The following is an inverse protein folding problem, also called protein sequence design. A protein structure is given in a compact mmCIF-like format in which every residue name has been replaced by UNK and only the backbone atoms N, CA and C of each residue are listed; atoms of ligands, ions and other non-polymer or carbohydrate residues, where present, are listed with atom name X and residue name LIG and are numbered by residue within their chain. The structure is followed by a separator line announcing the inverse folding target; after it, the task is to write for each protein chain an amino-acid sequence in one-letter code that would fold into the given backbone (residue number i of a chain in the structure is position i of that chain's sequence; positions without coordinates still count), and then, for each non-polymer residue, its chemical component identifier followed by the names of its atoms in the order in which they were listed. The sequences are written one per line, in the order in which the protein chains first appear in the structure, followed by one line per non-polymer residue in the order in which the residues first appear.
data_IF_694713822310
#
_entry.id   IF_694713822310
#
_cell.length_a   1.000
_cell.length_b   1.000
_cell.length_c   1.000
_cell.angle_alpha   90.00
_cell.angle_beta   90.00
_cell.angle_gamma   90.00
#
_symmetry.space_group_name_H-M   'P 1'
#
loop_
_entity.id
_entity.type
_entity.pdbx_description
1 polymer ?
#
# COMPACT_ATOMS: atom_id res chain seq x y z
N UNK A 1 46.35 2.16 -41.35
CA UNK A 1 45.36 1.56 -40.74
C UNK A 1 44.74 1.57 -39.25
N UNK A 2 44.27 2.78 -39.16
CA UNK A 2 43.36 3.32 -37.77
C UNK A 2 42.62 2.29 -37.64
N UNK A 3 42.31 1.21 -36.37
CA UNK A 3 41.15 0.51 -35.73
C UNK A 3 40.46 1.69 -34.70
N UNK A 4 39.36 2.03 -35.12
CA UNK A 4 38.37 2.50 -34.40
C UNK A 4 37.91 1.59 -33.57
N UNK A 5 37.83 1.86 -32.12
CA UNK A 5 37.72 0.92 -31.08
C UNK A 5 36.13 1.28 -30.74
N UNK A 6 35.31 1.09 -31.08
CA UNK A 6 33.80 1.26 -30.67
C UNK A 6 33.72 1.03 -29.27
N UNK A 7 33.60 1.29 -28.06
CA UNK A 7 33.32 1.40 -26.93
C UNK A 7 31.63 0.89 -26.48
N UNK A 8 30.86 0.30 -26.78
CA UNK A 8 29.69 0.09 -26.49
C UNK A 8 29.24 0.47 -24.71
N UNK A 9 29.02 1.37 -24.73
CA UNK A 9 28.73 1.82 -22.77
C UNK A 9 27.01 0.92 -23.19
N UNK A 10 27.12 -0.36 -22.52
CA UNK A 10 25.64 -0.60 -22.03
C UNK A 10 25.07 0.21 -21.15
N UNK A 11 24.46 1.33 -21.65
CA UNK A 11 23.14 1.94 -20.97
C UNK A 11 22.56 0.53 -20.11
N UNK A 12 23.03 0.43 -18.80
CA UNK A 12 21.48 -0.35 -18.08
C UNK A 12 20.22 0.64 -18.34
N UNK A 13 19.71 0.19 -19.12
CA UNK A 13 18.14 0.44 -19.31
C UNK A 13 17.38 0.11 -18.23
N UNK A 14 17.69 0.64 -16.43
CA UNK A 14 16.34 0.85 -15.94
C UNK A 14 15.29 0.92 -16.28
N UNK A 15 14.57 -0.64 -16.21
CA UNK A 15 13.32 -0.37 -16.40
C UNK A 15 13.02 -0.41 -15.11
N UNK A 16 12.69 1.25 -15.02
CA UNK A 16 11.76 1.37 -13.69
C UNK A 16 10.40 0.73 -13.18
N UNK A 17 10.61 -0.74 -12.83
CA UNK A 17 8.88 -1.18 -12.37
C UNK A 17 8.94 -0.08 -10.84
N UNK A 18 7.47 -0.37 -11.01
CA UNK A 18 6.73 0.33 -9.38
C UNK A 18 7.14 -0.36 -8.52
N UNK A 19 7.94 0.19 -7.82
CA UNK A 19 7.98 -0.17 -6.16
C UNK A 19 6.53 -0.59 -5.50
N UNK A 20 5.91 -1.49 -5.09
CA UNK A 20 4.58 -1.52 -4.25
C UNK A 20 4.91 -2.65 -3.22
N UNK A 21 5.84 -2.55 -2.37
CA UNK A 21 6.29 -2.81 -1.50
C UNK A 21 5.39 -2.63 0.12
N UNK A 22 5.11 -4.11 0.32
CA UNK A 22 3.43 -3.64 1.30
C UNK A 22 4.68 -3.95 3.16
N UNK A 23 3.93 -3.58 4.07
CA UNK A 23 4.77 -3.32 5.61
C UNK A 23 4.29 -3.67 5.99
N UNK A 24 4.27 -4.64 7.26
CA UNK A 24 3.44 -5.44 8.18
C UNK A 24 2.36 -6.57 7.92
N UNK A 25 3.23 -7.43 7.34
CA UNK A 25 2.26 -8.32 6.35
C UNK A 25 2.42 -9.58 7.15
N UNK A 26 3.55 -9.71 8.26
CA UNK A 26 3.51 -11.09 9.31
C UNK A 26 1.76 -11.59 9.47
N UNK A 27 1.61 -12.60 9.34
CA UNK A 27 0.02 -13.03 9.89
C UNK A 27 0.34 -13.18 11.48
N UNK A 28 -0.31 -12.33 12.34
CA UNK A 28 -1.05 -12.15 13.63
C UNK A 28 -1.80 -13.61 13.56
N UNK A 29 -1.29 -14.21 14.22
CA UNK A 29 -1.99 -15.83 15.39
C UNK A 29 -3.13 -15.20 15.95
N UNK A 30 -3.87 -13.70 15.63
CA UNK A 30 -5.08 -13.98 16.62
C UNK A 30 -5.96 -15.31 16.94
N UNK A 31 -5.28 -15.68 18.17
CA UNK A 31 -6.41 -15.85 19.29
C UNK A 31 -7.69 -14.83 19.25
N UNK A 32 -9.00 -15.88 18.70
CA UNK A 32 -10.35 -15.35 18.54
C UNK A 32 -11.24 -14.47 19.13
N UNK A 33 -9.72 -14.05 20.42
CA UNK A 33 -10.94 -13.21 21.42
C UNK A 33 -10.53 -11.22 21.78
N UNK A 34 -9.60 -11.16 20.92
CA UNK A 34 -9.04 -9.71 20.79
C UNK A 34 -9.55 -9.12 19.03
N UNK A 35 -10.70 -8.58 19.07
CA UNK A 35 -11.76 -7.78 17.96
C UNK A 35 -10.68 -6.15 17.80
N UNK A 36 -9.62 -6.43 18.49
CA UNK A 36 -8.49 -4.72 17.92
C UNK A 36 -7.93 -5.44 16.39
N UNK A 37 -9.28 -4.02 15.75
CA UNK A 37 -8.64 -4.63 14.55
C UNK A 37 -6.90 -4.37 14.42
N UNK A 38 -6.28 -4.86 14.21
CA UNK A 38 -5.08 -5.31 13.79
C UNK A 38 -4.69 -4.97 11.83
N UNK A 39 -4.69 -3.52 11.90
CA UNK A 39 -4.06 -3.20 10.61
C UNK A 39 -2.85 -4.09 9.98
N UNK A 40 -2.91 -4.67 8.80
CA UNK A 40 -2.29 -5.38 7.99
C UNK A 40 -2.04 -5.02 6.78
N UNK A 41 -0.53 -5.69 5.79
CA UNK A 41 -0.92 -5.47 4.63
C UNK A 41 -0.90 -3.39 4.43
N UNK A 42 0.18 -2.73 4.92
CA UNK A 42 -0.15 -1.61 4.57
C UNK A 42 1.04 -1.30 3.53
N UNK A 43 0.51 0.14 2.72
CA UNK A 43 1.26 0.65 1.29
C UNK A 43 1.26 2.10 2.44
N UNK A 44 3.29 2.78 2.18
CA UNK A 44 3.26 3.63 2.13
C UNK A 44 3.32 4.90 1.41
N UNK A 45 2.76 6.08 0.90
CA UNK A 45 2.64 6.93 0.36
C UNK A 45 3.01 8.23 0.63
N UNK A 46 3.80 8.88 0.09
CA UNK A 46 4.40 10.35 0.37
C UNK A 46 3.38 11.56 -0.01
N UNK A 47 2.62 11.41 0.36
CA UNK A 47 1.68 12.99 0.38
C UNK A 47 2.61 14.55 0.58
N UNK A 48 2.16 15.07 -0.04
CA UNK A 48 2.45 16.66 -0.25
C UNK A 48 1.35 17.80 0.41
N UNK A 49 1.72 17.94 1.40
CA UNK A 49 0.73 19.16 2.33
C UNK A 49 0.76 20.08 1.59
N UNK A 50 0.37 20.62 0.43
CA UNK A 50 0.39 22.01 -0.04
C UNK A 50 1.31 22.37 -0.95
N UNK A 51 1.48 23.33 -1.69
CA UNK A 51 2.46 23.17 -2.83
C UNK A 51 3.32 23.98 -2.50
N UNK A 52 3.50 24.39 -1.18
CA UNK A 52 4.66 26.04 -0.97
C UNK A 52 5.76 25.47 0.52
N UNK A 53 5.19 23.76 0.75
CA UNK A 53 5.96 23.67 1.99
C UNK A 53 6.93 22.22 1.64
N UNK A 54 8.04 22.39 2.25
CA UNK A 54 9.06 21.07 2.17
C UNK A 54 9.07 19.93 3.11
N UNK A 55 7.73 19.89 3.67
CA UNK A 55 7.50 18.77 4.39
C UNK A 55 6.59 17.71 4.05
N UNK A 56 7.29 16.61 3.65
CA UNK A 56 6.76 15.32 3.04
C UNK A 56 5.92 14.79 4.30
N UNK A 57 5.27 14.23 4.01
CA UNK A 57 4.58 13.03 5.13
C UNK A 57 4.31 12.08 4.62
N UNK A 58 4.97 11.18 5.07
CA UNK A 58 4.31 9.55 4.75
C UNK A 58 3.15 9.12 5.56
N UNK A 59 2.08 8.81 4.83
CA UNK A 59 0.69 8.11 4.90
C UNK A 59 0.94 7.13 4.71
N UNK A 60 -0.10 5.74 5.73
CA UNK A 60 -0.21 4.77 5.64
C UNK A 60 -1.32 3.96 5.53
N UNK A 61 -1.78 3.39 4.22
CA UNK A 61 -2.98 3.03 3.85
C UNK A 61 -2.76 1.39 4.39
N UNK A 62 -3.72 0.91 5.62
CA UNK A 62 -3.77 -0.45 5.55
C UNK A 62 -4.73 -1.04 5.62
N UNK A 63 -4.48 -2.58 5.42
CA UNK A 63 -6.16 -3.35 5.09
C UNK A 63 -6.37 -3.09 6.88
N UNK A 64 -7.84 -3.28 7.00
CA UNK A 64 -8.76 -3.96 8.19
C UNK A 64 -8.97 -5.06 8.58
N UNK A 65 -9.40 -5.67 7.45
CA UNK A 65 -9.56 -6.86 7.21
C UNK A 65 -8.71 -8.54 7.15
N UNK A 66 -8.30 -9.00 8.13
CA UNK A 66 -7.34 -10.43 8.00
C UNK A 66 -7.91 -10.95 7.08
N UNK A 67 -6.96 -11.42 5.84
CA UNK A 67 -6.62 -12.14 4.98
C UNK A 67 -7.65 -13.71 5.28
N UNK A 68 -7.67 -14.19 6.70
CA UNK A 68 -8.15 -15.38 6.64
C UNK A 68 -9.68 -15.53 6.63
N UNK A 69 -10.61 -14.26 6.69
CA UNK A 69 -11.90 -13.97 6.26
C UNK A 69 -12.11 -14.18 4.70
N UNK A 70 -11.25 -14.43 3.91
CA UNK A 70 -10.90 -14.15 2.02
C UNK A 70 -10.43 -15.57 1.68
N UNK A 71 -11.10 -16.25 1.18
CA UNK A 71 -10.72 -17.47 0.28
C UNK A 71 -10.08 -17.48 -0.36
N UNK A 72 -8.62 -16.90 -0.53
CA UNK A 72 -7.68 -16.20 -1.71
C UNK A 72 -7.52 -17.68 -2.18
N UNK A 73 -8.32 -17.60 -3.67
CA UNK A 73 -7.57 -18.51 -4.37
C UNK A 73 -6.04 -18.31 -4.79
N UNK A 74 -5.23 -19.35 -4.15
CA UNK A 74 -3.87 -19.06 -4.42
C UNK A 74 -3.94 -19.41 -5.84
N UNK A 75 -3.93 -18.25 -6.93
CA UNK A 75 -3.85 -18.75 -8.39
C UNK A 75 -2.62 -19.23 -8.69
N UNK A 76 -2.49 -20.28 -10.03
CA UNK A 76 -1.56 -21.18 -10.48
C UNK A 76 -0.23 -20.40 -11.12
N UNK A 77 -0.87 -18.96 -11.04
CA UNK A 77 0.36 -18.11 -12.32
C UNK A 77 1.62 -17.61 -11.58
N UNK A 78 1.45 -17.23 -9.99
CA UNK A 78 2.42 -16.80 -9.31
C UNK A 78 3.63 -17.93 -8.99
N UNK A 79 4.83 -17.27 -9.50
CA UNK A 79 6.18 -18.64 -8.88
C UNK A 79 6.16 -18.39 -7.38
N UNK A 80 6.07 -19.61 -6.75
CA UNK A 80 6.67 -19.82 -5.10
C UNK A 80 8.15 -20.07 -5.04
N UNK A 81 8.61 -19.49 -4.27
CA UNK A 81 10.16 -19.98 -4.25
C UNK A 81 10.73 -20.26 -2.29
N UNK A 82 11.12 -21.16 -1.83
CA UNK A 82 11.88 -20.86 -0.50
C UNK A 82 12.85 -20.12 0.02
N UNK A 83 13.05 -19.82 0.62
CA UNK A 83 14.38 -18.77 0.84
C UNK A 83 15.79 -19.68 0.64
N UNK A 84 15.84 -21.11 0.80
CA UNK A 84 16.68 -21.85 0.67
C UNK A 84 16.38 -22.07 -1.22
N UNK A 85 15.63 -21.94 -2.20
CA UNK A 85 15.61 -21.87 -3.23
C UNK A 85 16.37 -20.78 -3.80
N UNK A 86 15.73 -19.53 -3.37
CA UNK A 86 16.68 -18.19 -3.42
C UNK A 86 17.87 -18.36 -3.34
N UNK A 87 18.21 -18.42 -2.31
CA UNK A 87 19.54 -18.95 -2.06
C UNK A 87 20.70 -18.76 -2.65
N UNK A 88 20.32 -20.22 -2.89
CA UNK A 88 20.69 -22.04 -3.88
C UNK A 88 20.34 -20.91 -5.54
N UNK A 89 20.20 -19.95 -6.28
CA UNK A 89 20.17 -19.23 -7.16
C UNK A 89 20.71 -18.03 -7.10
N UNK A 90 21.30 -17.39 -5.96
CA UNK A 90 22.27 -16.34 -5.48
C UNK A 90 21.13 -15.10 -6.10
N UNK A 91 19.82 -15.09 -5.49
CA UNK A 91 19.39 -13.93 -5.25
C UNK A 91 19.30 -13.29 -4.31
N UNK A 92 19.62 -11.76 -4.58
CA UNK A 92 19.51 -11.08 -2.87
C UNK A 92 18.43 -10.52 -2.51
N UNK A 93 18.68 -9.80 -1.50
CA UNK A 93 17.33 -8.92 -1.05
C UNK A 93 16.72 -8.25 -1.64
N UNK A 94 17.80 -7.21 -2.13
CA UNK A 94 17.73 -6.45 -3.37
C UNK A 94 17.22 -6.46 -4.49
N UNK A 95 17.17 -7.61 -5.02
CA UNK A 95 16.14 -8.35 -6.09
C UNK A 95 14.86 -8.42 -5.64
N UNK A 96 14.70 -8.82 -4.51
CA UNK A 96 13.33 -9.05 -3.93
C UNK A 96 12.78 -7.41 -3.54
N UNK A 97 13.36 -6.42 -3.31
CA UNK A 97 13.22 -5.41 -3.56
C UNK A 97 12.57 -4.72 -4.49
N UNK A 98 13.42 -5.34 -5.59
CA UNK A 98 13.13 -4.41 -7.26
C UNK A 98 12.11 -5.57 -7.73
N UNK A 99 11.71 -6.83 -6.83
CA UNK A 99 10.52 -7.59 -7.41
C UNK A 99 9.15 -6.86 -6.44
N UNK A 100 8.85 -6.05 -6.02
CA UNK A 100 7.68 -5.30 -5.10
C UNK A 100 7.38 -6.29 -4.26
N UNK A 101 8.46 -7.29 -3.67
CA UNK A 101 8.39 -8.06 -2.38
C UNK A 101 7.91 -7.45 -0.92
N UNK A 102 7.10 -7.46 -0.05
CA UNK A 102 6.86 -6.71 1.14
C UNK A 102 8.32 -6.79 1.80
N UNK A 103 8.44 -6.20 2.46
CA UNK A 103 9.53 -5.27 3.46
C UNK A 103 9.96 -6.14 4.32
N UNK A 104 8.59 -6.82 4.88
CA UNK A 104 9.19 -7.60 5.90
C UNK A 104 9.50 -8.88 5.55
N UNK A 105 9.84 -9.92 4.21
CA UNK A 105 9.87 -10.60 3.91
C UNK A 105 11.39 -10.33 3.32
N UNK A 106 11.67 -9.30 3.01
CA UNK A 106 12.84 -8.72 2.33
C UNK A 106 14.01 -8.86 3.13
N UNK A 107 13.04 -8.62 4.64
CA UNK A 107 14.15 -8.27 5.80
C UNK A 107 14.02 -9.64 6.68
N UNK A 108 13.50 -10.52 6.37
CA UNK A 108 13.32 -11.86 7.08
C UNK A 108 14.37 -12.84 6.05
N UNK A 109 14.31 -12.92 4.41
CA UNK A 109 15.46 -13.18 3.59
C UNK A 109 16.60 -12.86 3.87
N UNK A 110 17.27 -11.52 3.97
CA UNK A 110 18.39 -10.68 4.55
C UNK A 110 18.92 -11.62 5.69
N UNK A 111 18.13 -11.58 6.90
CA UNK A 111 18.22 -12.20 8.23
C UNK A 111 18.80 -13.68 7.56
N UNK A 112 18.37 -14.37 6.99
CA UNK A 112 18.62 -16.13 6.25
C UNK A 112 19.89 -15.91 5.88
N UNK A 113 20.19 -15.42 5.03
CA UNK A 113 21.24 -14.92 4.43
C UNK A 113 22.50 -15.00 5.67
N UNK A 114 22.35 -14.05 5.94
CA UNK A 114 23.47 -13.97 7.12
C UNK A 114 23.38 -14.75 8.15
N UNK A 115 22.62 -15.72 8.85
CA UNK A 115 22.43 -16.61 9.25
C UNK A 115 23.33 -17.82 8.47
N UNK A 116 22.72 -18.06 7.46
CA UNK A 116 23.16 -18.98 6.74
C UNK A 116 24.70 -19.05 6.37
N UNK A 117 25.34 -17.78 6.63
CA UNK A 117 26.73 -17.64 6.34
C UNK A 117 27.48 -17.55 7.61
N UNK A 118 27.09 -17.19 8.93
CA UNK A 118 27.32 -17.22 9.93
C UNK A 118 27.70 -18.59 10.39
N UNK A 119 26.39 -19.29 10.54
CA UNK A 119 26.01 -20.20 11.48
C UNK A 119 25.90 -21.61 10.98
N UNK A 120 25.21 -21.74 9.34
CA UNK A 120 24.66 -22.24 8.43
C UNK A 120 23.36 -23.25 9.18
N UNK A 121 22.66 -22.04 9.45
CA UNK A 121 21.00 -22.01 10.39
C UNK A 121 20.76 -21.95 8.87
N UNK A 122 19.68 -22.98 9.41
CA UNK A 122 18.35 -23.15 7.88
C UNK A 122 16.85 -22.87 8.68
N UNK A 123 16.66 -22.84 10.12
CA UNK A 123 15.54 -22.37 10.66
C UNK A 123 14.80 -21.48 9.68
N UNK A 124 14.72 -20.66 8.61
CA UNK A 124 13.97 -20.12 7.93
C UNK A 124 14.29 -20.47 6.44
N UNK A 125 14.99 -21.64 6.23
CA UNK A 125 15.14 -21.89 4.86
C UNK A 125 13.88 -22.25 4.20
N UNK A 126 12.64 -22.83 4.82
CA UNK A 126 11.20 -23.05 4.17
C UNK A 126 10.33 -22.16 4.36
N UNK A 127 10.66 -20.90 4.87
CA UNK A 127 10.03 -19.38 4.53
C UNK A 127 9.30 -19.32 3.19
N UNK A 128 8.71 -18.97 2.49
CA UNK A 128 7.86 -18.68 1.43
C UNK A 128 7.62 -17.02 0.51
N UNK A 129 8.61 -17.37 -0.46
CA UNK A 129 8.11 -16.12 -1.25
C UNK A 129 7.89 -15.92 -2.39
N UNK A 130 6.57 -15.45 -2.79
CA UNK A 130 5.68 -15.42 -3.99
C UNK A 130 6.29 -14.47 -4.75
N UNK A 131 6.72 -14.76 -6.10
CA UNK A 131 7.17 -13.62 -7.05
C UNK A 131 6.08 -13.17 -7.68
N UNK A 132 5.36 -12.21 -7.67
CA UNK A 132 4.08 -11.81 -8.22
C UNK A 132 4.76 -10.94 -9.66
N UNK A 133 3.83 -10.94 -10.42
CA UNK A 133 4.11 -10.82 -11.61
C UNK A 133 2.42 -9.51 -11.80
N UNK A 134 3.40 -8.11 -11.93
CA UNK A 134 2.24 -7.04 -12.56
C UNK A 134 0.95 -6.99 -13.31
N UNK A 135 0.13 -7.16 -12.85
CA UNK A 135 -0.96 -5.95 -11.77
C UNK A 135 -0.72 -6.31 -10.35
N UNK A 136 -0.19 -8.11 -9.90
CA UNK A 136 -0.50 -8.26 -8.55
C UNK A 136 0.66 -8.16 -8.18
N UNK A 137 0.37 -8.10 -6.71
CA UNK A 137 0.94 -7.04 -5.54
C UNK A 137 0.34 -8.37 -4.59
N UNK A 138 1.35 -8.36 -3.23
CA UNK A 138 0.81 -8.88 -1.56
C UNK A 138 1.91 -9.61 -1.06
N UNK A 139 1.65 -9.92 0.18
CA UNK A 139 2.62 -11.24 0.28
C UNK A 139 2.32 -12.57 -0.61
N UNK A 140 1.17 -13.03 -1.01
CA UNK A 140 0.78 -14.10 -2.20
C UNK A 140 -0.21 -13.96 -3.35
N UNK A 141 0.71 -12.74 -3.48
CA UNK A 141 -0.07 -11.93 -4.80
C UNK A 141 -1.77 -11.53 -4.65
N UNK A 142 -2.35 -11.78 -3.63
CA UNK A 142 -3.88 -11.61 -3.93
C UNK A 142 -4.55 -10.45 -3.53
N UNK A 143 -3.77 -9.37 -4.44
CA UNK A 143 -4.17 -7.93 -4.62
C UNK A 143 -3.83 -7.72 -6.19
N UNK A 144 -4.59 -6.63 -6.81
CA UNK A 144 -4.29 -6.49 -7.96
C UNK A 144 -4.81 -4.71 -8.24
N UNK A 145 -4.24 -4.15 -9.06
CA UNK A 145 -4.37 -2.60 -9.66
C UNK A 145 -5.51 -3.55 -11.23
N UNK A 146 -6.61 -3.48 -10.85
CA UNK A 146 -7.46 -3.41 -12.59
C UNK A 146 -6.90 -2.90 -13.14
N UNK A 147 -6.90 -1.26 -12.80
CA UNK A 147 -6.65 -0.18 -14.44
C UNK A 147 -4.67 -0.06 -14.52
N UNK A 148 -4.52 -0.47 -14.00
CA UNK A 148 -2.80 -0.56 -14.00
C UNK A 148 -2.04 -0.52 -16.06
N UNK A 149 -1.67 0.22 -16.62
CA UNK A 149 -1.00 0.82 -17.37
C UNK A 149 0.89 0.72 -17.33
N UNK A 150 1.20 -0.18 -18.67
CA UNK A 150 2.53 -0.25 -18.47
C UNK A 150 3.72 1.29 -18.32
N UNK A 151 3.26 2.08 -18.42
CA UNK A 151 3.69 2.89 -18.32
C UNK A 151 3.93 3.87 -17.46
N UNK A 152 3.12 3.57 -16.31
CA UNK A 152 3.05 3.76 -14.79
C UNK A 152 4.41 3.18 -14.06
N UNK A 153 5.07 4.18 -13.24
CA UNK A 153 6.57 4.02 -12.65
C UNK A 153 6.10 4.01 -11.14
N UNK A 154 5.25 4.57 -10.56
CA UNK A 154 4.70 4.44 -8.68
C UNK A 154 3.40 4.39 -8.54
N UNK A 155 3.11 4.16 -7.55
CA UNK A 155 1.54 3.93 -6.72
C UNK A 155 1.27 5.06 -6.77
N UNK A 156 1.29 6.53 -6.78
CA UNK A 156 1.25 8.05 -7.23
C UNK A 156 1.14 7.95 -8.42
N UNK A 157 1.51 7.49 -9.37
CA UNK A 157 1.49 7.11 -10.98
C UNK A 157 -0.45 6.60 -11.52
N UNK A 158 0.25 5.66 -10.71
CA UNK A 158 -1.14 4.35 -11.03
C UNK A 158 -2.27 5.40 -10.53
N UNK A 159 -2.76 5.56 -9.85
CA UNK A 159 -3.68 6.35 -8.68
C UNK A 159 -3.96 7.97 -9.92
N UNK A 160 -2.72 8.49 -9.90
CA UNK A 160 -3.13 9.63 -10.83
C UNK A 160 -3.18 9.69 -12.25
N UNK A 161 -2.98 7.95 -13.11
CA UNK A 161 -3.86 7.75 -14.12
C UNK A 161 -5.11 7.42 -13.98
N UNK A 162 -5.44 6.80 -12.81
CA UNK A 162 -6.86 5.82 -12.62
C UNK A 162 -7.71 7.06 -12.95
N UNK A 163 -7.83 8.38 -12.09
CA UNK A 163 -8.45 9.46 -11.98
C UNK A 163 -8.40 10.39 -12.95
N UNK A 164 -6.85 10.10 -14.28
CA UNK A 164 -7.41 11.27 -15.01
C UNK A 164 -8.00 10.39 -16.28
N UNK A 165 -8.12 9.33 -15.96
CA UNK A 165 -7.96 8.25 -17.91
C UNK A 165 -9.87 7.51 -17.83
N UNK A 166 -9.90 7.45 -16.57
CA UNK A 166 -11.47 6.25 -15.82
C UNK A 166 -12.68 7.50 -15.37
N UNK A 167 -13.82 7.74 -16.29
CA UNK A 167 -14.73 8.01 -15.38
C UNK A 167 -14.66 7.19 -13.60
N UNK A 168 -14.35 7.87 -12.62
CA UNK A 168 -14.79 7.46 -11.65
C UNK A 168 -16.42 7.47 -11.48
N UNK A 169 -16.71 6.21 -11.59
CA UNK A 169 -18.11 5.29 -10.83
C UNK A 169 -18.17 5.68 -9.76
N UNK A 170 -19.16 6.47 -8.76
CA UNK A 170 -19.39 6.15 -7.66
C UNK A 170 -19.82 4.26 -7.13
N UNK A 171 -18.62 3.85 -6.25
CA UNK A 171 -19.01 2.53 -5.90
C UNK A 171 -19.82 2.37 -4.57
N UNK A 172 -20.48 0.90 -4.21
CA UNK A 172 -20.88 1.45 -2.48
C UNK A 172 -19.91 1.29 -1.78
N UNK A 173 -18.80 1.06 -1.82
CA UNK A 173 -17.64 0.41 -1.07
C UNK A 173 -17.16 1.37 -0.33
N UNK A 174 -16.77 2.72 -0.73
CA UNK A 174 -16.86 3.74 0.10
C UNK A 174 -17.73 4.33 0.59
N UNK A 175 -18.89 4.24 0.36
CA UNK A 175 -20.15 4.80 1.40
C UNK A 175 -20.01 4.42 2.92
N UNK A 176 -19.85 5.84 3.07
CA UNK A 176 -20.52 5.98 4.52
C UNK A 176 -21.90 5.66 5.22
N UNK A 177 -21.67 4.33 5.59
CA UNK A 177 -23.02 3.77 6.13
C UNK A 177 -24.00 4.28 7.24
N UNK A 178 -23.03 5.28 7.85
CA UNK A 178 -23.66 5.44 9.72
C UNK A 178 -24.08 6.66 9.33
N UNK A 179 -24.14 7.63 8.73
CA UNK A 179 -25.11 8.49 8.25
C UNK A 179 -26.18 8.56 7.80
N UNK A 180 -27.31 9.03 7.70
CA UNK A 180 -28.50 8.56 7.04
C UNK A 180 -28.52 10.15 6.17
N UNK A 181 -27.89 9.60 4.95
CA UNK A 181 -27.78 10.91 3.89
C UNK A 181 -28.60 10.20 2.37
N UNK A 182 -29.23 11.03 1.97
CA UNK A 182 -29.56 10.87 0.38
C UNK A 182 -28.44 11.78 -0.36
N UNK A 183 -27.91 10.75 -0.73
CA UNK A 183 -27.14 11.28 -1.82
C UNK A 183 -27.89 11.46 -3.59
N UNK A 184 -28.91 11.12 -3.67
CA UNK A 184 -29.54 11.05 -5.07
C UNK A 184 -29.66 9.49 -5.33
N UNK A 185 -29.56 9.06 -6.74
CA UNK A 185 -29.92 8.12 -7.38
C UNK A 185 -28.89 6.66 -7.43
N UNK A 186 -29.39 5.74 -6.85
CA UNK A 186 -28.07 4.74 -6.81
C UNK A 186 -27.22 4.47 -8.06
N UNK A 187 -25.83 4.75 -8.03
CA UNK A 187 -24.70 3.81 -7.24
C UNK A 187 -24.32 5.32 -6.23
N UNK A 188 -24.89 6.55 -6.54
CA UNK A 188 -24.24 7.23 -5.66
C UNK A 188 -24.77 7.44 -4.40
N UNK A 189 -23.57 7.29 -3.32
CA UNK A 189 -23.55 7.06 -2.05
C UNK A 189 -22.93 8.44 -1.12
N UNK A 190 -22.79 8.73 0.02
CA UNK A 190 -21.83 9.82 0.79
C UNK A 190 -20.95 8.94 0.67
N UNK A 191 -19.22 9.19 0.10
CA UNK A 191 -18.07 9.28 0.59
C UNK A 191 -17.90 9.77 2.12
N UNK A 192 -16.79 9.62 2.63
CA UNK A 192 -16.28 9.23 3.41
C UNK A 192 -15.82 10.88 3.93
N UNK A 193 -15.43 10.96 2.65
CA UNK A 193 -14.43 11.80 2.72
C UNK A 193 -15.35 13.83 2.34
N UNK A 194 -16.96 12.73 2.02
CA UNK A 194 -17.68 14.19 1.85
C UNK A 194 -18.32 15.11 3.45
N UNK A 195 -18.19 14.33 4.04
CA UNK A 195 -18.16 14.58 5.38
C UNK A 195 -17.70 15.34 6.44
N UNK A 196 -18.29 16.94 6.83
CA UNK A 196 -17.59 18.05 7.62
C UNK A 196 -16.44 18.25 6.43
N UNK A 197 -16.92 18.32 5.18
CA UNK A 197 -16.22 19.11 3.85
C UNK A 197 -16.60 20.68 3.85
N UNK A 198 -17.32 20.65 4.49
CA UNK A 198 -18.17 22.72 4.13
C UNK A 198 -18.85 22.43 2.99
N UNK A 199 -19.21 21.73 2.60
CA UNK A 199 -20.31 21.33 1.31
C UNK A 199 -21.50 20.32 1.65
N UNK A 200 -22.74 20.79 1.12
CA UNK A 200 -23.54 19.80 1.38
C UNK A 200 -23.87 19.29 0.35
N UNK A 201 -23.68 18.01 0.67
CA UNK A 201 -23.44 17.12 -0.60
C UNK A 201 -25.07 15.93 -0.14
N UNK A 202 -25.96 16.05 1.24
CA UNK A 202 -26.96 15.18 1.19
C UNK A 202 -27.95 16.40 0.65
N UNK A 203 -29.30 15.23 -0.28
CA UNK A 203 -30.02 16.11 -0.91
C UNK A 203 -31.08 16.37 0.12
N UNK A 204 -31.17 15.32 0.94
CA UNK A 204 -32.57 15.91 2.00
C UNK A 204 -32.06 16.79 3.06
N UNK A 205 -31.11 17.02 3.19
CA UNK A 205 -30.22 17.76 4.83
C UNK A 205 -29.10 18.14 4.48
N UNK A 206 -28.45 19.03 5.27
CA UNK A 206 -26.88 19.24 5.80
C UNK A 206 -26.58 18.32 6.82
N UNK A 207 -26.67 17.18 6.83
CA UNK A 207 -26.42 15.86 7.68
C UNK A 207 -25.27 15.52 8.13
N UNK A 208 -24.26 15.43 6.76
CA UNK A 208 -23.02 15.37 6.69
C UNK A 208 -22.17 16.69 6.96
N UNK A 209 -22.84 18.08 7.63
CA UNK A 209 -22.49 18.97 7.76
C UNK A 209 -22.66 19.23 9.24
N UNK A 210 -23.16 18.67 9.84
CA UNK A 210 -24.12 18.52 11.13
C UNK A 210 -23.07 18.36 12.25
N UNK A 211 -23.06 19.05 13.64
CA UNK A 211 -22.12 18.56 14.73
C UNK A 211 -20.04 18.37 14.32
N UNK A 212 -19.61 18.55 13.23
CA UNK A 212 -18.54 19.17 12.91
C UNK A 212 -17.29 19.19 13.89
N UNK A 213 -17.73 20.61 14.28
CA UNK A 213 -17.29 20.47 15.62
C UNK A 213 -16.69 19.89 16.39
N UNK A 214 -17.47 18.85 16.62
CA UNK A 214 -16.98 17.96 17.71
C UNK A 214 -15.92 16.70 17.17
N UNK A 215 -15.41 17.11 15.74
CA UNK A 215 -14.08 16.38 15.26
C UNK A 215 -13.22 17.55 15.48
N UNK A 216 -13.24 18.35 15.49
CA UNK A 216 -12.79 19.97 15.97
C UNK A 216 -12.33 20.21 17.01
N UNK A 217 -12.95 19.18 18.34
CA UNK A 217 -12.97 19.48 19.89
C UNK A 217 -11.01 18.81 20.15
N UNK A 218 -11.06 17.89 19.21
CA UNK A 218 -9.76 17.13 19.60
C UNK A 218 -8.80 17.87 20.06
N UNK A 219 -7.53 17.70 21.47
CA UNK A 219 -6.88 18.59 21.79
C UNK A 219 -5.69 17.42 21.34
N UNK A 220 -4.76 17.94 20.27
CA UNK A 220 -3.93 17.08 19.94
C UNK A 220 -2.37 17.06 21.31
N UNK A 221 -1.45 16.46 21.31
CA UNK A 221 -0.39 16.59 22.60
C UNK A 221 0.60 17.48 21.99
N UNK A 222 1.06 17.85 22.85
CA UNK A 222 1.87 19.14 23.33
C UNK A 222 3.21 19.03 22.00
N UNK A 223 3.08 18.22 21.37
CA UNK A 223 4.44 17.78 20.15
C UNK A 223 3.62 17.06 19.18
N UNK A 224 2.58 17.70 18.61
CA UNK A 224 1.69 17.06 17.56
C UNK A 224 0.94 18.55 16.77
N UNK A 225 0.79 18.75 15.50
CA UNK A 225 0.17 19.44 15.03
C UNK A 225 -1.30 19.54 14.57
N UNK A 226 -2.12 20.00 14.72
CA UNK A 226 -3.70 19.95 14.81
C UNK A 226 -4.35 20.88 13.79
N UNK A 227 -4.61 19.49 12.32
CA UNK A 227 -5.19 19.73 10.85
C UNK A 227 -6.65 20.57 10.99
N UNK A 228 -6.53 21.20 10.09
CA UNK A 228 -7.88 21.71 10.12
C UNK A 228 -9.19 20.81 10.33
N UNK A 229 -9.02 20.03 9.79
CA UNK A 229 -10.26 18.72 10.01
C UNK A 229 -10.21 18.00 11.87
N UNK A 230 -8.92 18.93 12.65
CA UNK A 230 -8.98 18.09 13.50
C UNK A 230 -7.75 16.32 13.50
N UNK A 231 -7.70 16.60 12.79
CA UNK A 231 -6.86 15.31 12.90
C UNK A 231 -5.39 15.95 13.58
N UNK A 232 -4.83 15.28 14.39
CA UNK A 232 -3.14 15.24 15.47
C UNK A 232 -2.22 14.57 14.46
N UNK A 233 -1.57 15.37 13.52
CA UNK A 233 0.07 14.86 13.32
C UNK A 233 1.62 14.79 13.68
N UNK A 234 2.38 14.39 13.99
CA UNK A 234 3.36 14.75 14.96
C UNK A 234 3.95 16.24 14.16
N UNK A 235 4.72 16.54 15.06
CA UNK A 235 5.39 18.09 14.64
C UNK A 235 6.16 17.96 14.53
N UNK A 236 7.15 18.27 12.73
CA UNK A 236 8.12 17.59 12.63
C UNK A 236 9.44 18.77 13.29
#
# INVERSE_FOLDING_TARGET
MTYLLLYFIFLHLILAVPQINLYYTDSINLHDDDDSGLQHNCLHTITLLEQSDTNHHIVSYCMNESSSKFNIELNHFSSKYTFDQLAKQNITSQQLYMWSAPIDIIEHYQFYLDQLLISNDQSMAREMFYNCTIPRFGPVCQYEYPYYHPNTSSLYEIINHFYSNYEYIPTTLTCYTHLKCDRGPHPACLDWTDICNGHIDCLDGDFDEQHCWQLEINECQDHEYRCSNGECIPQS
#
